data_IF_972675268934
#
_entry.id   IF_972675268934
#
_cell.length_a   1.000
_cell.length_b   1.000
_cell.length_c   1.000
_cell.angle_alpha   90.00
_cell.angle_beta   90.00
_cell.angle_gamma   90.00
#
_symmetry.space_group_name_H-M   'P 1'
#
loop_
_entity.id
_entity.type
_entity.pdbx_description
1 polymer ?
#
# COMPACT_ATOMS: atom_id res chain seq x y z
N UNK A 1 -21.63 26.24 10.96
CA UNK A 1 -20.45 25.11 11.87
C UNK A 1 -19.58 24.36 10.96
N UNK A 2 -18.31 24.64 11.36
CA UNK A 2 -17.25 24.15 10.56
C UNK A 2 -17.13 22.71 11.01
N UNK A 3 -17.39 21.40 9.59
CA UNK A 3 -16.83 20.75 9.34
C UNK A 3 -15.55 19.82 9.59
N UNK A 4 -14.99 20.07 10.56
CA UNK A 4 -13.41 19.50 10.97
C UNK A 4 -13.58 17.81 10.06
N UNK A 5 -13.54 18.15 8.83
CA UNK A 5 -13.32 16.70 8.39
C UNK A 5 -11.90 16.06 9.14
N UNK A 6 -11.86 14.50 9.82
CA UNK A 6 -10.70 13.96 10.17
C UNK A 6 -9.77 14.13 9.68
N UNK A 7 -8.60 15.17 9.45
CA UNK A 7 -7.34 15.16 8.84
C UNK A 7 -7.03 13.82 8.72
N UNK A 8 -7.01 13.06 7.81
CA UNK A 8 -5.95 11.71 7.84
C UNK A 8 -4.89 12.33 8.25
N UNK A 9 -4.29 11.82 9.28
CA UNK A 9 -3.57 11.70 10.31
C UNK A 9 -1.98 11.51 9.32
N UNK A 10 -1.60 12.62 9.37
CA UNK A 10 0.00 12.56 8.62
C UNK A 10 1.04 12.14 9.46
N UNK A 11 0.64 10.66 9.59
CA UNK A 11 1.31 9.57 9.54
C UNK A 11 2.58 9.48 8.31
N UNK A 12 3.97 10.40 8.52
CA UNK A 12 5.21 9.95 8.05
C UNK A 12 5.26 8.64 7.83
N UNK A 13 4.76 8.15 7.16
CA UNK A 13 5.55 6.81 6.14
C UNK A 13 6.50 7.11 6.08
N UNK A 14 7.30 5.78 6.42
CA UNK A 14 8.93 5.38 5.95
C UNK A 14 9.17 5.91 4.78
N UNK A 15 9.97 6.44 4.13
CA UNK A 15 10.32 6.83 2.59
C UNK A 15 11.24 5.94 2.15
N UNK A 16 12.23 5.54 3.55
CA UNK A 16 13.01 4.38 3.34
C UNK A 16 13.24 3.12 3.69
N UNK A 17 13.03 2.05 3.55
CA UNK A 17 13.12 0.36 4.01
C UNK A 17 14.47 0.86 5.00
N UNK A 18 13.49 0.42 6.43
CA UNK A 18 14.31 0.39 7.81
C UNK A 18 15.51 -0.27 7.63
N UNK A 19 15.71 -1.58 7.13
CA UNK A 19 16.77 -2.12 6.60
C UNK A 19 17.85 -2.05 5.96
N UNK A 20 17.71 -1.37 4.91
CA UNK A 20 18.94 -1.23 3.79
C UNK A 20 18.62 0.57 3.65
N UNK A 21 18.30 1.19 3.89
CA UNK A 21 18.18 2.54 3.14
C UNK A 21 17.94 2.80 1.93
N UNK A 22 17.20 1.75 1.44
CA UNK A 22 16.76 2.07 -0.16
C UNK A 22 15.50 2.71 0.04
N UNK A 23 15.38 3.07 -0.91
CA UNK A 23 14.06 4.39 -1.13
C UNK A 23 12.99 3.71 -1.50
N UNK A 24 12.00 3.52 -0.63
CA UNK A 24 10.58 2.61 -0.99
C UNK A 24 9.83 2.90 -2.47
N UNK A 25 9.39 1.88 -2.98
CA UNK A 25 8.79 2.23 -4.12
C UNK A 25 7.16 1.82 -3.89
N UNK A 26 6.44 2.26 -4.74
CA UNK A 26 4.84 2.59 -4.37
C UNK A 26 4.28 1.32 -6.24
N UNK A 27 3.60 0.45 -5.05
CA UNK A 27 2.73 -0.13 -6.27
C UNK A 27 1.18 -0.37 -6.01
N UNK A 28 0.44 -0.45 -6.86
CA UNK A 28 -0.84 -0.60 -6.81
C UNK A 28 -1.59 -2.24 -7.15
N UNK A 29 -1.82 -2.17 -5.82
CA UNK A 29 -2.32 -4.11 -5.68
C UNK A 29 -3.71 -4.16 -5.65
N UNK A 30 -4.04 -4.45 -6.58
CA UNK A 30 -5.39 -5.20 -7.11
C UNK A 30 -5.76 -5.79 -5.85
N UNK A 31 -6.71 -5.79 -4.58
CA UNK A 31 -7.25 -6.59 -3.76
C UNK A 31 -8.94 -6.76 -4.02
N UNK A 32 -9.54 -7.96 -4.34
CA UNK A 32 -10.21 -8.75 -4.28
C UNK A 32 -10.86 -9.31 -2.37
N UNK A 33 -11.25 -8.66 -1.70
CA UNK A 33 -11.89 -9.03 -0.39
C UNK A 33 -13.00 -10.06 -0.62
N UNK A 34 -13.70 -10.39 -1.45
CA UNK A 34 -14.19 -11.52 -2.08
C UNK A 34 -13.45 -12.16 -2.76
N UNK A 35 -13.05 -13.18 -2.33
CA UNK A 35 -12.24 -14.44 -3.17
C UNK A 35 -12.21 -14.53 -4.32
N UNK A 36 -12.05 -15.86 -4.89
CA UNK A 36 -11.65 -15.66 -6.70
C UNK A 36 -13.59 -15.89 -7.24
N UNK A 37 -13.75 -15.81 -6.79
CA UNK A 37 -15.42 -16.46 -7.26
C UNK A 37 -16.25 -15.12 -7.77
N UNK A 38 -16.08 -14.27 -7.41
CA UNK A 38 -16.77 -13.26 -7.47
C UNK A 38 -16.67 -12.48 -8.63
N UNK A 39 -15.47 -12.59 -9.18
CA UNK A 39 -15.01 -11.84 -10.53
C UNK A 39 -16.10 -11.77 -11.57
N UNK A 40 -17.10 -12.12 -11.56
CA UNK A 40 -18.04 -12.24 -12.72
C UNK A 40 -18.98 -10.38 -12.73
N UNK A 41 -18.96 -10.35 -11.13
CA UNK A 41 -19.70 -8.90 -11.33
C UNK A 41 -19.66 -7.70 -11.73
N UNK A 42 -18.71 -7.41 -12.32
CA UNK A 42 -17.98 -5.87 -12.88
C UNK A 42 -17.81 -5.07 -11.13
N UNK A 43 -17.63 -5.30 -10.22
CA UNK A 43 -17.12 -4.42 -9.52
C UNK A 43 -15.79 -4.30 -9.39
N UNK A 44 -15.57 -2.48 -9.69
CA UNK A 44 -14.39 -2.58 -9.67
C UNK A 44 -13.29 -2.89 -8.69
N UNK A 45 -13.13 -4.30 -8.60
CA UNK A 45 -11.70 -4.21 -6.94
C UNK A 45 -11.25 -3.07 -6.37
N UNK A 46 -11.36 -3.68 -5.33
CA UNK A 46 -10.46 -1.98 -4.79
C UNK A 46 -8.53 -2.53 -4.69
N UNK A 47 -8.80 -0.82 -4.65
CA UNK A 47 -6.91 -0.85 -5.05
C UNK A 47 -6.35 -0.14 -4.08
N UNK A 48 -4.86 -0.99 -3.78
CA UNK A 48 -4.53 -0.54 -2.41
C UNK A 48 -3.02 -0.02 -3.10
N UNK A 49 -2.87 1.18 -2.45
CA UNK A 49 -1.18 1.56 -3.04
C UNK A 49 -0.34 0.78 -1.89
N UNK A 50 0.87 0.37 -2.16
CA UNK A 50 1.42 -0.28 -1.22
C UNK A 50 2.78 -0.46 -1.48
N UNK A 51 3.64 0.33 -0.47
CA UNK A 51 4.80 0.30 -0.31
C UNK A 51 6.06 -0.26 0.07
N UNK A 52 7.06 -0.97 -0.81
CA UNK A 52 7.92 -2.46 -0.47
C UNK A 52 9.32 -1.58 -1.30
N UNK A 53 10.09 -2.25 -0.58
CA UNK A 53 11.67 -2.20 -0.50
C UNK A 53 12.14 -2.91 -2.25
N UNK A 54 12.37 -2.23 -3.30
CA UNK A 54 13.10 -2.70 -4.61
C UNK A 54 14.08 -3.79 -4.28
N UNK A 55 15.29 -3.46 -3.38
CA UNK A 55 16.58 -3.75 -3.31
C UNK A 55 16.39 -5.44 -3.17
N UNK A 56 16.85 -6.07 -3.92
CA UNK A 56 16.99 -7.40 -4.25
C UNK A 56 17.92 -8.12 -2.86
N UNK A 57 18.94 -7.33 -3.13
CA UNK A 57 20.05 -7.84 -1.87
C UNK A 57 19.69 -7.21 -0.14
N UNK A 58 18.77 -7.04 -0.25
CA UNK A 58 18.32 -6.22 0.98
C UNK A 58 18.07 -7.05 2.09
N UNK A 59 18.54 -7.18 3.26
CA UNK A 59 18.85 -7.83 4.23
C UNK A 59 17.53 -8.45 5.12
N UNK A 60 16.65 -7.70 4.71
CA UNK A 60 15.25 -7.54 5.38
C UNK A 60 14.10 -8.72 4.53
N UNK A 61 14.55 -8.80 3.44
CA UNK A 61 13.93 -10.04 2.57
C UNK A 61 13.71 -11.46 3.35
N UNK A 62 14.25 -11.85 4.19
CA UNK A 62 14.12 -12.97 4.93
C UNK A 62 13.22 -13.06 6.25
#
# INVERSE_FOLDING_TARGET
MSEQEPSVDERDWPKRCPHCQTELQTATQGFNPAGEDDIDHGEMGEVLAVDFCPNPDCPGKD
#
